data_IF_753185397339
#
_entry.id   IF_753185397339
#
_cell.length_a   1.000
_cell.length_b   1.000
_cell.length_c   1.000
_cell.angle_alpha   90.00
_cell.angle_beta   90.00
_cell.angle_gamma   90.00
#
_symmetry.space_group_name_H-M   'P 1'
#
loop_
_entity.id
_entity.type
_entity.pdbx_description
1 polymer ?
#
# COMPACT_ATOMS: atom_id res chain seq x y z
N UNK A 1 25.96 10.49 29.50
CA UNK A 1 27.43 9.32 29.76
C UNK A 1 27.39 8.89 31.03
N UNK A 2 27.50 7.41 30.85
CA UNK A 2 27.16 6.02 30.01
C UNK A 2 27.01 4.94 31.01
N UNK A 3 26.45 4.75 31.98
CA UNK A 3 26.49 3.14 32.77
C UNK A 3 25.26 2.28 31.86
N UNK A 4 24.81 2.69 30.96
CA UNK A 4 23.94 1.49 30.18
C UNK A 4 25.22 0.73 28.69
N UNK A 5 26.04 1.87 28.88
CA UNK A 5 26.66 1.38 27.81
C UNK A 5 27.69 0.22 27.83
N UNK A 6 28.28 0.13 28.94
CA UNK A 6 28.97 -0.75 29.76
C UNK A 6 28.66 -2.45 29.65
N UNK A 7 27.38 -2.34 30.13
CA UNK A 7 26.88 -3.48 30.10
C UNK A 7 26.21 -4.19 28.77
N UNK A 8 26.59 -3.37 28.19
CA UNK A 8 26.75 -4.41 26.38
C UNK A 8 28.01 -5.10 26.18
N UNK A 9 29.22 -4.55 26.46
CA UNK A 9 30.53 -4.69 26.56
C UNK A 9 31.04 -6.15 27.11
N UNK A 10 29.97 -6.67 28.47
CA UNK A 10 30.45 -8.43 28.54
C UNK A 10 29.80 -9.60 28.33
N UNK A 11 29.14 -8.88 27.02
CA UNK A 11 28.88 -10.64 26.65
C UNK A 11 29.70 -11.59 25.92
N UNK A 12 30.38 -12.56 27.05
CA UNK A 12 31.16 -13.45 26.29
C UNK A 12 31.29 -14.19 25.33
N UNK A 13 31.65 -14.94 24.90
CA UNK A 13 32.16 -15.62 23.46
C UNK A 13 30.90 -16.11 23.11
N UNK A 14 30.47 -15.88 21.71
CA UNK A 14 29.66 -16.42 21.06
C UNK A 14 29.45 -17.20 20.30
N UNK A 15 27.91 -18.15 20.74
CA UNK A 15 27.72 -19.57 20.08
C UNK A 15 28.60 -19.79 19.09
N UNK A 16 29.62 -20.64 18.52
CA UNK A 16 30.30 -21.26 17.01
C UNK A 16 28.69 -21.40 16.56
N UNK A 17 28.68 -20.96 15.22
CA UNK A 17 27.58 -21.24 14.35
C UNK A 17 27.96 -22.77 13.79
N UNK A 18 27.24 -23.82 14.21
CA UNK A 18 27.47 -25.11 13.37
C UNK A 18 27.32 -25.06 12.41
N UNK A 19 28.16 -25.78 11.36
CA UNK A 19 28.32 -26.12 10.07
C UNK A 19 28.02 -27.47 9.71
N UNK A 20 26.49 -27.02 9.27
CA UNK A 20 25.46 -27.59 8.72
C UNK A 20 25.71 -27.60 6.95
N UNK A 21 26.49 -28.93 6.42
CA UNK A 21 26.94 -29.27 4.95
C UNK A 21 25.87 -29.14 4.04
N UNK A 22 25.83 -29.06 3.00
CA UNK A 22 24.59 -29.17 2.14
C UNK A 22 24.07 -30.55 1.64
N UNK A 23 22.85 -30.62 2.54
CA UNK A 23 22.06 -31.80 1.84
C UNK A 23 20.93 -31.36 0.45
N UNK A 24 21.01 -31.25 -0.41
CA UNK A 24 20.28 -31.57 -1.44
C UNK A 24 18.91 -31.82 -1.07
N UNK A 25 17.68 -31.28 -1.08
CA UNK A 25 16.37 -31.67 -1.19
C UNK A 25 16.17 -30.60 -2.00
N UNK A 26 15.68 -31.04 -3.41
CA UNK A 26 14.94 -30.65 -4.12
C UNK A 26 13.53 -31.50 -3.72
N UNK A 27 12.95 -30.73 -3.06
CA UNK A 27 11.18 -30.50 -2.65
C UNK A 27 10.37 -29.63 -3.08
N UNK A 28 10.27 -30.13 -4.22
CA UNK A 28 8.83 -29.25 -4.89
C UNK A 28 7.45 -29.40 -4.35
N UNK A 29 7.36 -28.71 -3.06
CA UNK A 29 5.93 -28.84 -2.30
C UNK A 29 4.92 -28.53 -3.70
N UNK A 30 4.34 -30.20 -4.19
CA UNK A 30 3.47 -29.53 -5.29
C UNK A 30 1.80 -29.74 -4.80
N UNK A 31 1.89 -29.05 -3.60
CA UNK A 31 0.06 -29.14 -2.88
C UNK A 31 0.29 -27.69 -2.14
N UNK A 32 1.18 -26.42 -3.13
CA UNK A 32 1.17 -25.24 -2.11
C UNK A 32 -0.37 -25.10 -2.79
N UNK A 33 -2.01 -24.64 -2.85
CA UNK A 33 -3.06 -24.13 -3.41
C UNK A 33 -2.65 -22.76 -3.47
N UNK A 34 -1.62 -22.11 -2.98
CA UNK A 34 -1.60 -20.46 -3.37
C UNK A 34 -0.54 -20.07 -4.76
N UNK A 35 0.31 -21.18 -4.85
CA UNK A 35 0.94 -21.26 -6.42
C UNK A 35 0.33 -20.73 -7.76
N UNK A 36 -1.26 -20.95 -7.83
CA UNK A 36 -2.40 -20.99 -8.66
C UNK A 36 -2.86 -19.31 -8.59
N UNK A 37 -2.33 -18.61 -7.41
CA UNK A 37 -2.98 -17.99 -7.25
C UNK A 37 -2.31 -16.11 -7.96
N UNK A 38 -1.16 -16.31 -8.16
CA UNK A 38 -0.22 -15.53 -8.52
C UNK A 38 0.00 -15.93 -9.97
N UNK A 39 -0.50 -17.16 -10.85
CA UNK A 39 -0.58 -16.82 -12.15
C UNK A 39 -1.60 -16.76 -12.64
N UNK A 40 -2.73 -16.77 -12.46
CA UNK A 40 -4.26 -16.54 -12.75
C UNK A 40 -4.56 -15.19 -12.71
N UNK A 41 -4.12 -14.15 -11.67
CA UNK A 41 -4.62 -12.35 -11.74
C UNK A 41 -4.18 -11.90 -12.55
N UNK A 42 -2.94 -12.17 -13.40
CA UNK A 42 -2.34 -11.67 -13.98
C UNK A 42 -1.89 -11.88 -15.34
N UNK A 43 -2.58 -11.35 -16.37
CA UNK A 43 -2.82 -11.79 -18.43
C UNK A 43 -1.51 -10.88 -17.87
N UNK A 44 -0.48 -11.89 -19.45
CA UNK A 44 1.02 -11.12 -19.38
C UNK A 44 0.81 -10.76 -20.76
N UNK A 45 1.67 -9.14 -20.55
CA UNK A 45 1.52 -7.96 -21.55
C UNK A 45 -0.13 -8.42 -22.41
N UNK A 46 -0.81 -7.31 -21.45
CA UNK A 46 -2.08 -6.60 -22.90
C UNK A 46 -1.52 -5.99 -23.52
N UNK A 47 -1.92 -5.67 -24.76
CA UNK A 47 -1.59 -4.62 -25.71
C UNK A 47 -1.95 -3.69 -24.88
N UNK A 48 -0.93 -2.05 -25.02
CA UNK A 48 -1.75 -0.94 -24.84
C UNK A 48 -2.96 -0.06 -25.70
N UNK A 49 -3.82 -0.42 -25.35
CA UNK A 49 -5.27 0.21 -25.89
C UNK A 49 -5.12 2.20 -25.92
N UNK A 50 -5.40 2.49 -26.72
CA UNK A 50 -5.36 3.50 -26.68
C UNK A 50 -5.95 4.57 -25.89
N UNK A 51 -6.51 5.35 -25.04
CA UNK A 51 -7.14 6.21 -24.55
C UNK A 51 -8.45 5.96 -24.35
N UNK A 52 -9.55 5.16 -23.92
CA UNK A 52 -10.58 4.88 -24.39
C UNK A 52 -11.60 6.76 -23.99
N UNK A 53 -12.40 7.22 -24.42
CA UNK A 53 -13.37 8.47 -24.38
C UNK A 53 -13.80 8.04 -23.11
N UNK A 54 -14.05 8.82 -21.95
CA UNK A 54 -14.40 8.80 -20.78
C UNK A 54 -15.91 9.11 -21.01
N UNK A 55 -16.59 8.12 -21.06
CA UNK A 55 -18.24 8.34 -21.10
C UNK A 55 -18.86 8.23 -20.32
N UNK A 56 -19.17 10.00 -19.99
CA UNK A 56 -19.89 10.55 -18.84
C UNK A 56 -21.65 9.84 -18.70
N UNK A 57 -21.76 8.99 -18.62
CA UNK A 57 -23.08 8.54 -17.29
C UNK A 57 -23.23 7.38 -16.46
N UNK A 58 -23.15 7.99 -15.06
CA UNK A 58 -24.17 7.78 -14.10
C UNK A 58 -24.23 8.95 -13.14
N UNK A 59 -25.73 9.54 -13.61
CA UNK A 59 -26.37 10.44 -12.08
C UNK A 59 -26.31 9.58 -10.81
N UNK A 60 -25.37 10.33 -10.02
CA UNK A 60 -25.76 10.33 -8.77
C UNK A 60 -24.65 11.59 -7.89
N UNK A 61 -24.87 12.48 -7.85
CA UNK A 61 -24.41 14.04 -7.37
C UNK A 61 -24.12 14.00 -6.41
N UNK A 62 -23.25 12.92 -5.95
CA UNK A 62 -22.85 12.81 -4.23
C UNK A 62 -21.24 13.60 -4.51
N UNK A 63 -21.25 14.66 -4.04
CA UNK A 63 -19.44 15.25 -4.01
C UNK A 63 -18.65 14.41 -3.26
N UNK A 64 -17.10 14.77 -3.76
CA UNK A 64 -16.39 13.23 -2.52
C UNK A 64 -16.57 13.62 -1.17
N UNK A 65 -16.76 15.07 -0.77
CA UNK A 65 -16.83 15.46 0.26
C UNK A 65 -18.21 14.94 0.73
N UNK A 66 -19.15 14.82 0.39
CA UNK A 66 -20.29 14.39 1.06
C UNK A 66 -20.10 12.21 1.06
N UNK A 67 -19.49 11.64 0.00
CA UNK A 67 -18.83 10.43 0.37
C UNK A 67 -17.75 10.16 1.20
N UNK A 68 -16.62 11.09 1.98
CA UNK A 68 -16.07 10.83 2.74
C UNK A 68 -16.94 11.12 4.29
N UNK A 69 -17.67 11.96 4.25
CA UNK A 69 -18.61 12.39 5.80
C UNK A 69 -19.20 10.81 6.02
N UNK A 70 -19.55 10.61 4.72
CA UNK A 70 -20.83 9.07 5.36
C UNK A 70 -20.18 8.11 4.89
N UNK A 71 -18.67 7.77 5.32
CA UNK A 71 -18.09 6.77 4.67
C UNK A 71 -17.73 5.45 5.43
N UNK A 72 -18.24 4.58 5.31
CA UNK A 72 -19.06 3.22 6.09
C UNK A 72 -17.92 2.30 5.72
N UNK A 73 -16.71 2.44 5.74
CA UNK A 73 -15.56 1.15 5.45
C UNK A 73 -15.86 -0.39 5.26
N UNK A 74 -16.89 -1.00 6.05
CA UNK A 74 -17.64 -2.10 5.20
C UNK A 74 -18.66 -2.11 4.21
N UNK A 75 -20.04 -0.99 3.76
CA UNK A 75 -20.53 -1.35 2.61
C UNK A 75 -20.10 -0.42 2.23
N UNK A 76 -18.92 0.36 1.82
CA UNK A 76 -18.80 1.27 0.95
C UNK A 76 -18.92 1.22 -0.21
N UNK A 77 -20.09 1.62 -1.54
CA UNK A 77 -19.65 1.12 -2.92
C UNK A 77 -18.76 1.78 -3.35
N UNK A 78 -17.68 1.36 -3.70
CA UNK A 78 -16.59 1.92 -3.84
C UNK A 78 -16.48 1.82 -5.86
N UNK A 79 -17.32 1.76 -6.23
CA UNK A 79 -17.89 2.18 -7.46
C UNK A 79 -17.87 3.79 -7.48
N UNK A 80 -18.49 3.98 -6.61
CA UNK A 80 -19.13 5.79 -6.35
C UNK A 80 -17.96 6.68 -6.92
N UNK A 81 -16.56 5.89 -6.51
CA UNK A 81 -15.43 6.65 -6.22
C UNK A 81 -14.04 6.92 -7.44
N UNK A 82 -14.36 5.72 -8.01
CA UNK A 82 -13.67 5.50 -9.29
C UNK A 82 -13.80 6.83 -10.78
N UNK A 83 -14.81 7.31 -10.83
CA UNK A 83 -14.83 8.68 -11.35
C UNK A 83 -13.76 10.05 -10.72
N UNK A 84 -13.44 9.64 -9.51
CA UNK A 84 -12.47 10.72 -9.01
C UNK A 84 -11.03 10.32 -8.84
N UNK A 85 -10.99 9.06 -9.45
CA UNK A 85 -9.34 8.13 -9.26
C UNK A 85 -8.96 7.78 -7.60
N UNK A 86 -9.91 7.30 -7.04
CA UNK A 86 -10.05 6.39 -6.35
C UNK A 86 -10.12 4.69 -6.83
N UNK A 87 -9.24 4.15 -6.22
CA UNK A 87 -9.50 2.11 -7.05
C UNK A 87 -9.66 1.48 -5.35
N UNK A 88 -10.30 0.88 -5.04
CA UNK A 88 -9.83 -0.36 -4.14
C UNK A 88 -9.24 -1.94 -4.77
N UNK A 89 -8.41 -1.80 -4.30
CA UNK A 89 -7.14 -2.82 -4.59
C UNK A 89 -7.08 -4.01 -3.50
N UNK A 90 -7.92 -3.56 -2.36
CA UNK A 90 -7.57 -4.64 -1.01
C UNK A 90 -7.92 -6.28 -1.44
N UNK A 91 -7.56 -6.74 -0.95
CA UNK A 91 -7.44 -8.69 -1.03
C UNK A 91 -9.00 -8.81 -0.60
N UNK A 92 -9.22 -9.94 -1.03
CA UNK A 92 -10.52 -10.66 -0.54
C UNK A 92 -10.57 -11.76 0.00
N UNK A 93 -9.67 -11.59 1.61
CA UNK A 93 -9.51 -13.10 1.56
C UNK A 93 -10.88 -14.23 1.22
N UNK A 94 -10.24 -15.28 -0.03
CA UNK A 94 -11.12 -16.42 -0.23
C UNK A 94 -10.98 -17.46 0.90
N UNK A 95 -9.51 -17.65 1.61
CA UNK A 95 -9.35 -18.73 2.18
C UNK A 95 -8.44 -18.21 3.09
N UNK A 96 -8.81 -18.54 4.82
CA UNK A 96 -8.18 -17.70 5.74
C UNK A 96 -7.84 -16.73 5.44
N UNK A 97 -6.95 -16.04 6.38
CA UNK A 97 -6.10 -15.37 6.82
C UNK A 97 -4.66 -14.97 6.23
N UNK A 98 -4.93 -13.95 5.81
CA UNK A 98 -3.08 -14.36 4.82
C UNK A 98 -2.24 -13.67 5.71
N UNK A 99 -1.07 -14.51 5.24
CA UNK A 99 0.24 -14.23 6.11
C UNK A 99 0.76 -12.57 5.84
N UNK A 100 1.37 -12.01 7.05
CA UNK A 100 1.77 -11.05 6.87
C UNK A 100 3.38 -10.89 5.52
N UNK A 101 3.77 -11.98 4.92
CA UNK A 101 4.63 -12.27 3.81
C UNK A 101 3.78 -11.89 2.94
N UNK A 102 2.03 -12.34 2.81
CA UNK A 102 1.59 -12.43 1.59
C UNK A 102 0.75 -10.91 1.27
N UNK A 103 0.81 -10.48 2.55
CA UNK A 103 -0.25 -8.73 2.18
C UNK A 103 1.16 -7.99 2.23
N UNK A 104 2.60 -8.27 2.49
CA UNK A 104 3.66 -7.44 1.98
C UNK A 104 3.83 -7.65 0.55
N UNK A 105 3.79 -8.63 0.25
CA UNK A 105 4.34 -9.09 -1.15
C UNK A 105 2.80 -8.57 -2.07
N UNK A 106 1.99 -8.65 -1.86
CA UNK A 106 0.68 -8.21 -2.37
C UNK A 106 0.54 -6.07 -2.22
N UNK A 107 0.82 -5.69 -1.14
CA UNK A 107 1.11 -4.66 -1.41
C UNK A 107 2.42 -3.71 -1.95
N UNK A 108 3.55 -4.03 -2.28
CA UNK A 108 4.55 -4.08 -3.27
C UNK A 108 4.59 -4.01 -4.23
N UNK A 109 3.42 -5.23 -5.00
CA UNK A 109 2.95 -6.13 -6.36
C UNK A 109 1.81 -3.99 -6.60
N UNK A 110 1.27 -4.11 -5.52
CA UNK A 110 -0.05 -3.15 -5.90
C UNK A 110 0.71 -1.69 -6.05
N UNK A 111 1.60 -1.61 -5.23
CA UNK A 111 2.31 0.02 -5.31
C UNK A 111 2.96 0.12 -6.97
N UNK A 112 3.84 -1.19 -6.99
CA UNK A 112 4.39 -1.16 -8.03
C UNK A 112 4.36 -1.00 -9.66
N UNK A 113 2.82 -1.71 -9.70
CA UNK A 113 1.57 -1.36 -10.50
C UNK A 113 0.75 -0.16 -10.48
N UNK A 114 0.83 0.45 -9.96
CA UNK A 114 0.86 1.92 -9.95
C UNK A 114 1.64 2.74 -10.38
N UNK A 115 2.79 2.55 -10.10
CA UNK A 115 3.94 3.35 -10.66
C UNK A 115 3.86 2.95 -12.33
N UNK A 116 3.99 1.89 -12.13
CA UNK A 116 4.03 1.20 -13.53
C UNK A 116 2.44 1.84 -14.60
N UNK A 117 1.49 2.35 -14.38
CA UNK A 117 0.02 2.49 -14.70
C UNK A 117 0.20 4.13 -14.89
N UNK A 118 1.27 5.21 -13.84
CA UNK A 118 1.64 6.24 -14.05
C UNK A 118 2.29 6.72 -15.42
N UNK A 119 3.31 5.79 -15.20
CA UNK A 119 4.56 5.80 -16.06
C UNK A 119 6.00 6.18 -15.09
N UNK A 120 6.56 4.96 -14.99
CA UNK A 120 7.99 5.11 -13.69
C UNK A 120 8.05 5.88 -13.87
N UNK A 121 9.00 6.91 -14.48
CA UNK A 121 9.98 7.93 -14.62
C UNK A 121 9.09 8.80 -14.09
N UNK A 122 7.98 9.40 -14.64
CA UNK A 122 7.10 10.52 -14.23
C UNK A 122 6.01 10.58 -12.82
N UNK A 123 5.57 9.19 -12.60
CA UNK A 123 4.87 8.85 -11.38
C UNK A 123 5.68 9.48 -9.79
N UNK A 124 4.96 10.64 -9.48
CA UNK A 124 5.10 11.14 -8.51
C UNK A 124 4.09 10.51 -7.46
N UNK A 125 4.74 9.86 -6.12
CA UNK A 125 3.88 8.85 -5.27
C UNK A 125 4.32 9.07 -3.82
N UNK A 126 3.04 8.89 -3.16
CA UNK A 126 3.05 9.05 -1.48
C UNK A 126 2.52 7.17 -1.00
N UNK A 127 2.99 6.75 -0.17
CA UNK A 127 2.18 5.65 0.60
C UNK A 127 1.81 6.27 1.36
N UNK A 128 0.89 6.01 2.24
CA UNK A 128 0.14 6.36 3.69
C UNK A 128 -0.36 5.05 4.34
N UNK A 129 -1.48 5.66 5.52
CA UNK A 129 -2.11 4.73 6.19
C UNK A 129 -3.88 6.16 6.64
N UNK A 130 -4.62 5.22 6.42
CA UNK A 130 -6.03 6.09 7.29
C UNK A 130 -6.96 5.55 7.41
N UNK A 131 -8.08 5.91 8.44
CA UNK A 131 -9.30 5.03 8.55
C UNK A 131 -10.43 5.69 7.59
N UNK A 132 -9.93 6.51 6.85
CA UNK A 132 -10.80 7.38 5.40
C UNK A 132 -9.91 7.59 4.54
N UNK A 133 -9.69 6.48 3.06
CA UNK A 133 -9.20 7.11 2.19
C UNK A 133 -9.86 8.21 1.50
N UNK A 134 -11.53 8.43 1.53
CA UNK A 134 -12.12 9.21 0.96
C UNK A 134 -11.57 10.62 1.56
N UNK A 135 -12.04 11.10 2.73
CA UNK A 135 -10.91 12.03 3.13
C UNK A 135 -9.55 12.50 3.20
N UNK A 136 -8.85 11.88 2.90
CA UNK A 136 -7.65 11.48 2.82
C UNK A 136 -7.09 12.05 1.13
N UNK A 137 -7.87 11.67 0.45
CA UNK A 137 -7.66 12.00 -0.58
C UNK A 137 -7.98 13.31 -1.15
N UNK A 138 -9.19 13.62 -0.76
CA UNK A 138 -9.22 15.14 -0.65
C UNK A 138 -8.28 16.33 -0.50
N UNK A 139 -7.66 15.82 0.24
CA UNK A 139 -6.40 17.18 0.90
C UNK A 139 -5.03 16.67 -0.33
N UNK A 140 -5.22 15.38 -0.82
CA UNK A 140 -4.44 15.02 -1.85
C UNK A 140 -4.18 15.57 -3.06
N UNK A 141 -5.33 16.05 -3.84
CA UNK A 141 -5.54 16.69 -4.60
C UNK A 141 -5.86 18.22 -4.45
N UNK A 142 -5.31 18.49 -3.69
CA UNK A 142 -5.29 20.34 -3.12
C UNK A 142 -3.48 20.12 -3.63
N UNK A 143 -3.06 19.03 -3.40
CA UNK A 143 -1.55 19.17 -3.72
C UNK A 143 -1.44 18.09 -5.51
N UNK A 144 -1.96 18.49 -6.30
CA UNK A 144 -2.08 18.08 -7.40
C UNK A 144 -1.66 16.34 -7.84
N UNK A 145 -2.14 15.73 -6.51
CA UNK A 145 -2.67 13.83 -6.65
C UNK A 145 -3.51 13.64 -7.67
N UNK A 146 -3.34 12.96 -8.46
CA UNK A 146 -4.67 12.67 -9.40
C UNK A 146 -6.06 11.22 -8.83
N UNK A 147 -4.70 10.05 -8.43
CA UNK A 147 -5.25 8.98 -8.17
C UNK A 147 -4.63 8.27 -6.96
N UNK A 148 -5.89 7.46 -6.19
CA UNK A 148 -5.43 6.52 -5.11
C UNK A 148 -5.55 5.48 -5.13
N UNK A 149 -5.07 4.44 -4.74
CA UNK A 149 -4.99 2.96 -4.74
C UNK A 149 -5.48 2.93 -3.40
N UNK A 150 -6.53 2.28 -2.84
CA UNK A 150 -6.84 1.46 -1.63
C UNK A 150 -6.32 0.21 -1.89
N UNK A 151 -4.80 -0.39 -0.81
CA UNK A 151 -4.19 -1.20 -1.41
C UNK A 151 -4.27 -2.87 -0.34
N UNK A 152 -4.93 -2.24 1.14
CA UNK A 152 -4.58 -3.16 2.49
C UNK A 152 -5.70 -2.36 3.39
N UNK A 153 -6.58 -3.65 3.61
CA UNK A 153 -7.14 -3.22 4.86
C UNK A 153 -6.92 -3.87 6.29
N UNK A 154 -7.54 -2.99 7.31
CA UNK A 154 -6.82 -3.99 8.51
C UNK A 154 -7.44 -3.88 9.90
N UNK A 155 -7.74 -4.19 11.14
CA UNK A 155 -8.60 -3.80 11.97
C UNK A 155 -7.46 -3.70 13.05
N UNK A 156 -5.73 -3.94 12.96
CA UNK A 156 -4.76 -3.60 14.13
C UNK A 156 -4.10 -2.54 13.41
N UNK A 157 -3.81 -1.40 14.52
CA UNK A 157 -3.08 -0.28 13.82
C UNK A 157 -1.78 -0.44 13.99
N UNK A 158 -1.28 -1.35 15.01
CA UNK A 158 -0.11 -2.13 14.59
C UNK A 158 0.79 -2.83 13.36
N UNK A 159 -0.28 -3.43 13.09
CA UNK A 159 0.19 -4.17 11.60
C UNK A 159 -0.19 -3.11 10.18
N UNK A 160 -1.14 -2.55 10.24
CA UNK A 160 -0.90 -1.61 9.72
C UNK A 160 0.43 -0.29 9.03
N UNK A 161 0.34 -0.77 10.50
CA UNK A 161 1.82 0.64 10.62
C UNK A 161 3.05 0.03 10.00
N UNK A 162 3.00 -0.91 10.70
CA UNK A 162 4.29 -1.92 10.03
C UNK A 162 4.07 -1.82 9.26
N UNK A 163 3.31 -2.49 8.23
CA UNK A 163 3.10 -2.69 6.42
C UNK A 163 3.41 -1.25 6.08
N UNK A 164 2.77 -0.04 6.42
CA UNK A 164 3.51 1.63 5.88
C UNK A 164 4.81 1.95 6.26
N UNK A 165 5.59 1.01 6.84
CA UNK A 165 6.49 1.41 7.13
C UNK A 165 7.46 0.32 6.36
N UNK A 166 7.23 -0.51 6.45
CA UNK A 166 7.77 -1.66 5.70
C UNK A 166 7.50 -0.97 3.35
N UNK A 167 6.59 -0.83 3.31
CA UNK A 167 6.27 -0.16 2.42
C UNK A 167 7.73 0.73 2.00
N UNK A 168 7.75 2.41 2.66
CA UNK A 168 7.96 3.01 2.84
C UNK A 168 9.90 2.86 2.40
N UNK A 169 10.02 1.75 3.43
CA UNK A 169 11.63 1.43 3.58
C UNK A 169 11.93 0.92 1.81
N UNK A 170 10.65 0.45 1.07
CA UNK A 170 11.18 -0.06 0.08
C UNK A 170 10.87 0.82 -1.39
N UNK A 171 9.99 2.14 -1.02
CA UNK A 171 10.05 2.81 -1.91
C UNK A 171 10.55 4.05 -1.89
N UNK A 172 11.17 4.80 -0.58
CA UNK A 172 11.67 5.67 -0.35
C UNK A 172 12.66 6.11 -1.36
N UNK A 173 13.84 5.32 -1.57
CA UNK A 173 15.00 5.80 -2.75
C UNK A 173 14.52 5.44 -4.11
N UNK A 174 12.72 4.92 -4.64
CA UNK A 174 12.46 5.35 -5.81
C UNK A 174 12.52 6.44 -6.32
N UNK A 175 12.64 7.16 -7.56
CA UNK A 175 12.43 8.27 -8.48
C UNK A 175 10.74 8.34 -7.92
N UNK A 176 10.38 10.03 -7.43
CA UNK A 176 9.02 10.78 -7.25
C UNK A 176 8.50 10.08 -6.15
N UNK A 177 8.81 9.42 -4.89
CA UNK A 177 8.59 8.90 -3.74
C UNK A 177 8.47 10.41 -3.38
N UNK A 178 7.37 10.46 -2.38
CA UNK A 178 7.31 11.72 -1.48
C UNK A 178 7.08 11.08 -0.33
N UNK A 179 8.03 9.85 0.10
CA UNK A 179 7.81 9.61 2.12
C UNK A 179 9.63 9.70 2.12
N UNK A 180 9.60 9.95 3.50
CA UNK A 180 10.96 10.05 3.38
C UNK A 180 11.38 8.72 3.97
N UNK A 181 12.97 8.30 4.15
CA UNK A 181 13.36 6.96 4.03
C UNK A 181 13.30 7.06 5.89
N UNK A 182 13.17 5.46 6.66
CA UNK A 182 13.03 5.40 7.76
C UNK A 182 11.90 6.17 8.58
N UNK A 183 10.91 6.43 7.75
CA UNK A 183 9.21 6.95 8.62
C UNK A 183 8.12 5.97 8.27
N UNK A 184 7.52 6.29 9.09
CA UNK A 184 6.24 5.31 8.81
C UNK A 184 5.37 4.57 9.58
N UNK A 185 4.29 4.41 10.10
CA UNK A 185 3.76 4.21 11.17
C UNK A 185 3.16 4.87 12.17
N UNK A 186 2.97 6.28 11.84
CA UNK A 186 2.42 7.50 12.35
C UNK A 186 1.29 7.72 11.58
N UNK A 187 0.85 7.31 10.82
CA UNK A 187 0.03 7.85 9.15
C UNK A 187 -1.45 8.75 10.12
N UNK A 188 -1.21 9.99 10.57
CA UNK A 188 -2.39 10.53 11.37
C UNK A 188 -2.95 9.25 12.37
N UNK A 189 -2.57 8.65 12.45
CA UNK A 189 -3.76 7.43 13.41
C UNK A 189 -3.81 7.90 15.20
N UNK A 190 -2.38 8.68 15.41
CA UNK A 190 -2.29 9.39 16.54
C UNK A 190 -2.58 10.43 17.17
N UNK A 191 -4.10 10.45 16.67
CA UNK A 191 -5.11 11.45 17.16
C UNK A 191 -5.72 10.99 18.54
N UNK A 192 -6.19 12.21 19.13
CA UNK A 192 -7.51 11.97 20.10
C UNK A 192 -8.73 12.47 19.47
N UNK A 193 -9.72 11.90 20.01
CA UNK A 193 -9.62 10.32 20.29
C UNK A 193 -9.09 9.84 19.16
N UNK A 194 -8.17 8.00 19.30
CA UNK A 194 -7.45 7.60 18.26
C UNK A 194 -9.06 7.02 17.15
N UNK A 195 -8.58 7.07 16.29
CA UNK A 195 -9.41 6.73 14.88
C UNK A 195 -9.15 5.15 15.24
N UNK A 196 -11.07 4.92 15.02
CA UNK A 196 -11.56 3.20 15.30
C UNK A 196 -11.30 2.46 13.36
N UNK A 197 -11.03 1.30 13.98
CA UNK A 197 -10.66 0.65 12.63
C UNK A 197 -11.98 0.26 11.44
N UNK A 198 -11.67 0.16 10.39
CA UNK A 198 -10.47 -0.43 10.05
C UNK A 198 -9.62 0.75 9.24
N UNK A 199 -8.31 0.43 9.26
CA UNK A 199 -7.31 1.01 8.69
C UNK A 199 -7.04 0.74 7.45
N UNK A 200 -6.42 1.52 6.78
CA UNK A 200 -6.19 1.51 4.84
C UNK A 200 -4.86 1.92 4.93
N UNK A 201 -4.31 1.00 3.92
CA UNK A 201 -2.90 1.55 3.12
C UNK A 201 -3.28 1.52 2.19
N UNK A 202 -2.65 2.96 1.68
CA UNK A 202 -3.19 3.33 0.15
C UNK A 202 -1.99 3.53 -0.41
N UNK A 203 -1.06 3.51 -1.62
CA UNK A 203 -0.92 4.55 -2.08
C UNK A 203 -1.92 5.45 -3.12
N UNK A 204 -1.28 6.82 -3.44
CA UNK A 204 -1.87 8.09 -3.60
C UNK A 204 -0.81 8.81 -4.59
N UNK A 205 -0.46 9.32 -5.90
CA UNK A 205 0.16 9.77 -6.77
C UNK A 205 0.02 10.04 -7.90
N UNK A 206 0.26 11.03 -8.66
CA UNK A 206 0.27 12.14 -9.69
C UNK A 206 1.33 12.13 -10.85
N UNK A 207 1.06 12.46 -12.29
CA UNK A 207 2.24 12.50 -13.11
C UNK A 207 3.03 13.75 -13.10
N UNK A 208 4.32 13.89 -12.98
CA UNK A 208 5.36 15.08 -13.18
C UNK A 208 4.84 15.91 -14.11
N UNK A 209 4.69 15.38 -15.51
CA UNK A 209 4.17 16.22 -16.68
C UNK A 209 2.68 16.50 -16.75
N UNK A 210 2.04 16.57 -15.54
CA UNK A 210 0.93 17.62 -15.44
C UNK A 210 0.79 18.73 -15.57
N UNK A 211 0.32 19.90 -15.43
CA UNK A 211 0.14 21.26 -15.87
C UNK A 211 0.71 22.19 -14.36
N UNK A 212 0.16 21.33 -13.26
CA UNK A 212 0.21 21.33 -11.82
C UNK A 212 1.38 20.60 -11.44
N UNK A 213 1.72 21.63 -10.39
CA UNK A 213 2.87 20.91 -9.92
C UNK A 213 2.05 19.54 -8.53
N UNK A 214 3.20 18.21 -8.70
CA UNK A 214 2.25 17.03 -7.79
C UNK A 214 3.25 16.89 -6.21
N UNK A 215 2.89 17.22 -4.80
CA UNK A 215 3.46 16.94 -4.09
C UNK A 215 4.28 18.55 -3.01
#
# INVERSE_FOLDING_TARGET
MDEWFEELLQQGPRPKCAKTSPSDESGVDLDDPYQDYFDRTYPPNAPSSPPEKRDESVSSSSSLASLAADFDALNFPWASVKPFGILNHCVMPRHGKPTSGKVLAHAKNQIQAFREQMGVRVCVFKVGITCNPIQRFISYREVGFTDMWVVTMCDSVDSISMLEAACIALFSAHVGCRNKAETGGEGALNRSPPPKPPFFLYVTGGRADQLRKVG
#
